data_IF_334618380938
#
_entry.id   IF_334618380938
#
_cell.length_a   1.000
_cell.length_b   1.000
_cell.length_c   1.000
_cell.angle_alpha   90.00
_cell.angle_beta   90.00
_cell.angle_gamma   90.00
#
_symmetry.space_group_name_H-M   'P 1'
#
loop_
_entity.id
_entity.type
_entity.pdbx_description
1 polymer ?
#
# COMPACT_ATOMS: atom_id res chain seq x y z
N UNK A 1 18.58 15.21 3.61
CA UNK A 1 17.41 14.34 2.71
C UNK A 1 16.60 15.81 2.74
N UNK A 2 16.32 16.29 1.36
CA UNK A 2 15.03 17.38 1.40
C UNK A 2 13.81 16.91 0.37
N UNK A 3 12.51 17.17 0.49
CA UNK A 3 11.76 17.02 -0.51
C UNK A 3 11.37 15.29 -0.69
N UNK A 4 11.54 14.59 0.09
CA UNK A 4 11.12 13.29 0.23
C UNK A 4 9.34 12.91 -0.30
N UNK A 5 9.86 12.26 -1.72
CA UNK A 5 8.35 12.13 -2.10
C UNK A 5 6.62 11.49 -1.80
N UNK A 6 7.52 10.71 -0.80
CA UNK A 6 6.48 9.77 0.58
C UNK A 6 5.57 10.88 1.46
N UNK A 7 6.95 12.01 1.58
CA UNK A 7 6.31 12.86 2.45
C UNK A 7 5.69 14.07 2.19
N UNK A 8 6.15 14.66 0.99
CA UNK A 8 5.74 15.52 0.40
C UNK A 8 4.02 15.30 -0.10
N UNK A 9 3.69 14.02 -0.60
CA UNK A 9 2.78 13.50 -1.41
C UNK A 9 1.39 13.57 -0.15
N UNK A 10 2.25 12.77 0.90
CA UNK A 10 1.33 12.60 2.11
C UNK A 10 0.83 13.73 2.81
N UNK A 11 1.54 14.58 2.94
CA UNK A 11 1.51 16.29 3.32
C UNK A 11 0.45 16.64 2.12
N UNK A 12 0.31 16.83 1.16
CA UNK A 12 -0.57 17.32 0.48
C UNK A 12 -1.86 16.77 0.33
N UNK A 13 -1.88 15.53 0.17
CA UNK A 13 -3.03 14.62 0.88
C UNK A 13 -3.55 15.13 2.01
N UNK A 14 -2.75 15.21 2.88
CA UNK A 14 -3.98 15.45 4.52
C UNK A 14 -4.46 16.65 4.48
N UNK A 15 -3.71 17.23 3.71
CA UNK A 15 -4.59 18.65 3.98
C UNK A 15 -5.39 19.23 2.80
N UNK A 16 -5.02 18.30 1.38
CA UNK A 16 -6.69 18.22 0.70
C UNK A 16 -7.69 17.54 1.12
N UNK A 17 -7.60 16.64 1.73
CA UNK A 17 -8.11 15.74 2.62
C UNK A 17 -9.14 16.57 3.88
N UNK A 18 -8.53 17.07 4.76
CA UNK A 18 -8.97 17.59 5.86
C UNK A 18 -9.99 18.59 5.25
N UNK A 19 -9.59 19.62 4.17
CA UNK A 19 -9.97 20.66 3.38
C UNK A 19 -11.59 19.65 2.37
N UNK A 20 -11.65 18.75 2.25
CA UNK A 20 -12.46 18.01 1.17
C UNK A 20 -14.08 17.65 2.56
N UNK A 21 -13.23 17.17 3.54
CA UNK A 21 -14.11 16.89 4.91
C UNK A 21 -14.41 17.68 5.56
N UNK A 22 -14.43 19.00 5.51
CA UNK A 22 -14.48 20.21 6.13
C UNK A 22 -15.67 20.91 4.99
N UNK A 23 -15.82 20.70 3.79
CA UNK A 23 -16.75 21.06 2.85
C UNK A 23 -17.77 20.17 3.36
N UNK A 24 -17.92 19.18 3.11
CA UNK A 24 -18.66 18.06 3.32
C UNK A 24 -19.28 18.21 4.74
N UNK A 25 -18.74 18.67 5.87
CA UNK A 25 -18.98 18.62 7.01
C UNK A 25 -19.89 20.28 7.55
N UNK A 26 -19.69 20.74 6.58
CA UNK A 26 -20.21 22.40 6.24
C UNK A 26 -21.84 22.27 5.93
N UNK A 27 -21.78 20.85 5.21
CA UNK A 27 -23.57 20.76 4.61
C UNK A 27 -24.13 20.03 5.67
N UNK A 28 -22.95 18.56 5.59
CA UNK A 28 -24.58 17.70 7.00
C UNK A 28 -24.08 17.81 8.31
N UNK A 29 -22.96 18.24 8.70
CA UNK A 29 -22.96 18.83 10.47
C UNK A 29 -22.18 19.68 11.02
N UNK A 30 -23.15 21.04 10.38
CA UNK A 30 -22.23 22.67 10.58
C UNK A 30 -21.57 22.60 12.49
N UNK A 31 -22.76 22.51 13.39
CA UNK A 31 -22.37 22.19 14.57
C UNK A 31 -21.34 21.29 14.72
N UNK A 32 -21.27 20.21 14.58
CA UNK A 32 -19.76 18.96 15.05
C UNK A 32 -19.24 19.96 14.32
N UNK A 33 -18.94 20.51 12.83
CA UNK A 33 -17.88 21.20 11.98
C UNK A 33 -16.99 22.46 13.22
N UNK A 34 -18.11 23.50 13.37
CA UNK A 34 -17.89 24.83 14.63
C UNK A 34 -17.13 23.47 15.56
N UNK A 35 -17.53 22.97 16.16
CA UNK A 35 -17.08 22.26 17.55
C UNK A 35 -15.35 21.69 17.58
N UNK A 36 -15.39 21.36 16.41
CA UNK A 36 -13.70 20.97 15.83
C UNK A 36 -13.20 22.12 15.40
N UNK A 37 -13.09 22.94 14.31
CA UNK A 37 -12.25 23.55 14.24
C UNK A 37 -12.04 24.86 15.58
N UNK A 38 -13.09 25.19 16.68
CA UNK A 38 -13.16 25.62 17.24
C UNK A 38 -11.76 25.10 18.80
N UNK A 39 -11.87 23.43 18.63
CA UNK A 39 -11.17 22.65 19.75
C UNK A 39 -10.08 22.74 19.02
N UNK A 40 -10.15 22.55 17.49
CA UNK A 40 -8.34 22.36 16.80
C UNK A 40 -7.72 24.08 16.83
N UNK A 41 -8.36 25.16 17.22
CA UNK A 41 -8.19 26.48 16.75
C UNK A 41 -7.70 26.77 15.52
N UNK A 42 -7.96 26.29 14.70
CA UNK A 42 -8.00 26.57 13.13
C UNK A 42 -9.22 27.38 12.17
N UNK A 43 -9.43 28.46 11.68
CA UNK A 43 -10.39 28.70 11.07
C UNK A 43 -10.43 28.44 9.90
N UNK A 44 -11.56 28.58 9.52
CA UNK A 44 -11.95 27.90 8.38
C UNK A 44 -11.36 28.40 6.54
N UNK A 45 -11.09 29.97 6.96
CA UNK A 45 -10.24 30.52 6.01
C UNK A 45 -8.77 29.98 6.00
N UNK A 46 -7.96 29.33 7.27
CA UNK A 46 -6.59 28.73 7.27
C UNK A 46 -6.93 27.83 6.72
N UNK A 47 -7.72 26.86 6.62
CA UNK A 47 -8.02 25.44 5.92
C UNK A 47 -8.14 25.84 4.19
N UNK A 48 -8.54 26.74 4.01
CA UNK A 48 -9.02 27.26 2.63
C UNK A 48 -6.84 27.50 1.87
N UNK A 49 -6.69 28.02 2.75
CA UNK A 49 -4.98 28.54 2.56
C UNK A 49 -3.90 27.59 2.53
N UNK A 50 -4.64 26.22 2.89
CA UNK A 50 -3.62 25.56 2.86
C UNK A 50 -3.49 24.86 1.07
N UNK A 51 -4.17 25.40 0.68
CA UNK A 51 -4.58 24.60 -0.84
C UNK A 51 -3.36 25.27 -1.65
N UNK A 52 -3.00 27.05 -1.14
CA UNK A 52 -1.50 27.05 -1.88
C UNK A 52 -0.68 26.69 -1.23
N UNK A 53 -0.60 25.81 -0.22
CA UNK A 53 0.83 24.80 0.36
C UNK A 53 0.90 23.85 -0.57
N UNK A 54 -0.24 23.16 -0.99
CA UNK A 54 -0.50 21.91 -2.00
C UNK A 54 0.11 22.17 -3.25
N UNK A 55 -0.22 23.37 -3.62
CA UNK A 55 0.02 23.74 -5.07
C UNK A 55 1.30 23.94 -5.52
N UNK A 56 1.78 24.15 -4.25
CA UNK A 56 3.34 25.00 -4.51
C UNK A 56 4.14 24.12 -3.76
N UNK A 57 3.81 22.32 -3.39
CA UNK A 57 4.70 21.91 -2.63
C UNK A 57 5.48 21.11 -4.16
N UNK A 58 6.25 20.58 -3.78
CA UNK A 58 8.06 20.26 -4.55
C UNK A 58 7.72 18.79 -4.40
N UNK A 59 7.36 18.12 -5.43
CA UNK A 59 7.80 16.49 -6.03
C UNK A 59 8.73 15.85 -6.63
N UNK A 60 9.99 15.65 -6.52
CA UNK A 60 10.92 15.70 -7.36
C UNK A 60 10.42 14.01 -7.97
N UNK A 61 10.68 14.06 -9.47
CA UNK A 61 10.46 13.70 -10.60
C UNK A 61 11.13 13.07 -12.19
N UNK A 62 11.71 12.65 -12.15
CA UNK A 62 12.29 12.11 -13.71
C UNK A 62 10.79 12.23 -14.58
N UNK A 63 10.27 12.79 -15.38
CA UNK A 63 9.01 12.89 -16.01
C UNK A 63 9.22 12.21 -17.70
N UNK A 64 10.74 12.09 -17.82
CA UNK A 64 10.69 11.31 -19.01
C UNK A 64 10.93 10.04 -18.43
N UNK A 65 11.51 9.28 -17.62
CA UNK A 65 11.23 8.19 -17.39
C UNK A 65 10.00 7.64 -16.68
N UNK A 66 9.63 8.74 -16.39
CA UNK A 66 8.05 8.61 -15.41
C UNK A 66 8.62 7.92 -13.57
N UNK A 67 9.39 8.75 -13.10
CA UNK A 67 9.86 8.03 -12.06
C UNK A 67 9.85 9.64 -11.28
N UNK A 68 9.11 8.79 -9.83
CA UNK A 68 9.28 9.61 -8.92
C UNK A 68 10.92 9.26 -8.33
N UNK A 69 11.58 10.62 -7.82
CA UNK A 69 12.86 10.37 -7.31
C UNK A 69 12.31 10.29 -5.59
N UNK A 70 13.06 9.35 -4.86
CA UNK A 70 12.77 9.34 -3.22
C UNK A 70 12.67 10.91 -2.63
N UNK A 71 13.89 10.96 -2.83
CA UNK A 71 13.51 12.79 -2.06
C UNK A 71 14.83 13.34 -3.03
N UNK A 72 15.26 14.49 -3.24
CA UNK A 72 16.00 15.56 -3.94
C UNK A 72 17.03 15.19 -4.13
N UNK A 73 18.07 14.74 -5.48
CA UNK A 73 19.36 14.42 -5.89
C UNK A 73 19.87 12.83 -5.02
N UNK A 74 18.60 12.00 -4.77
CA UNK A 74 18.57 10.54 -4.91
C UNK A 74 19.06 10.12 -6.16
N UNK A 75 18.83 10.81 -7.52
CA UNK A 75 18.83 9.69 -8.30
C UNK A 75 20.80 9.91 -8.54
N UNK A 76 21.12 11.20 -8.51
CA UNK A 76 22.91 11.28 -8.13
C UNK A 76 23.42 10.52 -7.42
N UNK A 77 22.61 9.66 -6.61
CA UNK A 77 23.46 9.09 -5.80
C UNK A 77 23.86 7.43 -6.28
N UNK A 78 24.92 6.55 -5.75
CA UNK A 78 25.59 5.71 -6.34
C UNK A 78 24.59 4.65 -6.58
N UNK A 79 24.53 4.00 -7.77
CA UNK A 79 23.56 3.05 -7.81
C UNK A 79 24.41 1.77 -7.81
N UNK A 80 23.66 1.07 -6.55
CA UNK A 80 24.59 -0.28 -6.54
C UNK A 80 23.67 -1.53 -6.58
N UNK A 81 23.84 -2.33 -7.14
CA UNK A 81 23.17 -3.80 -7.65
C UNK A 81 23.29 -4.73 -6.35
N UNK A 82 22.27 -5.07 -6.22
CA UNK A 82 21.96 -6.11 -4.74
C UNK A 82 22.24 -7.51 -6.03
N UNK A 83 22.80 -8.28 -5.32
CA UNK A 83 23.74 -9.47 -6.19
C UNK A 83 23.56 -10.92 -5.61
N UNK A 84 23.26 -11.11 -3.84
CA UNK A 84 23.42 -11.89 -2.95
C UNK A 84 22.30 -11.93 -2.47
N UNK A 85 21.97 -13.07 -1.64
CA UNK A 85 21.19 -13.31 -1.06
C UNK A 85 21.17 -14.46 0.05
N UNK A 86 21.25 -14.41 1.30
CA UNK A 86 20.82 -15.23 2.70
C UNK A 86 19.83 -16.38 2.13
N UNK A 87 20.20 -17.54 2.80
CA UNK A 87 19.29 -18.43 3.11
C UNK A 87 17.58 -18.91 2.96
N UNK A 88 17.39 -17.51 3.93
CA UNK A 88 16.28 -17.29 3.60
C UNK A 88 15.73 -16.15 2.41
N UNK A 89 16.57 -16.04 1.23
CA UNK A 89 16.19 -15.13 0.62
C UNK A 89 16.01 -13.74 0.88
N UNK A 90 16.93 -13.19 2.11
CA UNK A 90 17.17 -12.25 2.06
C UNK A 90 18.39 -11.24 1.66
N UNK A 91 18.01 -9.83 0.74
CA UNK A 91 19.36 -9.16 0.54
C UNK A 91 20.32 -9.29 1.57
N UNK A 92 21.53 -10.12 0.37
CA UNK A 92 23.24 -9.22 1.61
C UNK A 92 23.49 -8.07 1.34
N UNK A 93 24.19 -7.58 1.88
CA UNK A 93 25.14 -6.21 1.89
C UNK A 93 25.86 -6.33 0.62
N UNK A 94 26.21 -5.59 -0.43
CA UNK A 94 27.52 -5.85 -1.62
C UNK A 94 28.56 -5.43 -0.34
N UNK A 95 29.56 -6.74 -1.40
CA UNK A 95 30.90 -6.90 -0.51
C UNK A 95 31.68 -5.87 0.12
N UNK A 96 31.68 -5.04 -0.88
CA UNK A 96 32.40 -3.76 -0.58
C UNK A 96 31.90 -2.40 -0.27
N UNK A 97 30.67 -2.59 0.03
CA UNK A 97 29.93 -1.28 0.54
C UNK A 97 30.67 -0.90 2.16
N UNK A 98 30.43 0.06 2.52
CA UNK A 98 31.14 0.91 3.24
C UNK A 98 29.46 1.26 4.05
N UNK A 99 29.05 0.54 4.95
CA UNK A 99 27.87 0.78 5.39
C UNK A 99 27.59 2.22 6.29
N UNK A 100 28.93 2.74 6.65
CA UNK A 100 28.63 4.28 7.01
C UNK A 100 28.24 5.36 6.18
N UNK A 101 28.43 4.88 4.95
CA UNK A 101 28.34 5.40 3.75
C UNK A 101 26.66 5.26 2.92
N UNK A 102 25.96 4.33 3.63
CA UNK A 102 24.46 4.05 2.91
C UNK A 102 23.72 5.17 2.49
N UNK A 103 24.07 6.18 2.88
CA UNK A 103 23.19 7.81 2.53
C UNK A 103 23.78 8.33 1.07
N UNK A 104 24.91 7.53 0.54
CA UNK A 104 25.44 8.18 -0.72
C UNK A 104 25.22 7.07 -1.93
N UNK A 105 24.37 5.83 -1.76
CA UNK A 105 23.86 5.17 -2.40
C UNK A 105 22.41 5.07 -2.68
N UNK A 106 22.07 4.49 -3.66
CA UNK A 106 20.86 4.54 -3.98
C UNK A 106 19.82 3.68 -3.40
N UNK A 107 20.91 2.42 -2.42
CA UNK A 107 20.49 1.42 -1.61
C UNK A 107 18.98 1.64 -0.54
N UNK A 108 17.88 1.44 -0.24
CA UNK A 108 16.68 1.64 0.68
C UNK A 108 16.57 0.84 1.32
N UNK A 109 16.42 0.94 2.63
CA UNK A 109 16.25 -0.05 3.89
C UNK A 109 14.63 -1.17 3.49
N UNK A 110 13.58 -0.02 2.95
CA UNK A 110 12.43 -0.34 3.01
C UNK A 110 11.64 0.23 2.14
N UNK A 111 9.96 -0.06 1.28
CA UNK A 111 9.76 0.50 0.65
C UNK A 111 9.25 2.57 1.41
N UNK A 112 9.63 3.14 0.28
CA UNK A 112 9.64 4.47 0.34
C UNK A 112 8.38 4.94 -0.70
N UNK A 113 8.96 5.49 -1.71
CA UNK A 113 7.98 5.67 -2.90
C UNK A 113 7.07 4.52 -3.49
N UNK A 114 7.65 3.14 -3.24
CA UNK A 114 6.67 2.52 -3.25
C UNK A 114 5.67 2.11 -1.81
N UNK A 115 5.72 2.64 -0.77
CA UNK A 115 4.84 2.66 0.17
C UNK A 115 3.50 3.75 -0.07
N UNK A 116 3.91 4.63 -1.04
CA UNK A 116 2.76 5.87 -1.42
C UNK A 116 1.97 5.26 -2.00
N UNK A 117 2.29 3.94 -2.97
CA UNK A 117 1.13 3.57 -3.48
C UNK A 117 0.54 2.37 -2.76
N UNK A 118 1.05 1.75 -1.56
CA UNK A 118 0.18 1.13 -0.37
C UNK A 118 -0.66 2.12 0.39
N UNK A 119 -0.42 3.19 0.32
CA UNK A 119 -1.19 3.86 0.86
C UNK A 119 -2.37 4.64 0.61
N UNK A 120 -1.69 5.45 -0.95
CA UNK A 120 -3.51 6.10 -2.09
C UNK A 120 -2.95 5.75 -2.92
N UNK A 121 -2.55 4.46 -3.66
CA UNK A 121 -2.73 3.98 -4.95
C UNK A 121 -3.49 4.38 -5.70
N UNK A 122 -4.64 4.76 -5.35
CA UNK A 122 -5.63 5.12 -6.80
C UNK A 122 -5.63 6.67 -7.10
N UNK A 123 -4.53 7.47 -6.11
CA UNK A 123 -3.85 9.13 -7.20
C UNK A 123 -3.48 8.23 -8.10
N UNK A 124 -2.22 7.38 -8.47
CA UNK A 124 -1.86 7.21 -9.14
C UNK A 124 -1.92 6.07 -10.40
N UNK A 125 -1.74 6.44 -11.71
CA UNK A 125 -1.84 5.63 -12.65
C UNK A 125 -0.90 4.17 -12.82
N UNK A 126 -1.59 3.21 -13.22
CA UNK A 126 -0.92 1.64 -13.18
C UNK A 126 0.41 1.70 -13.91
N UNK A 127 0.49 2.16 -15.02
CA UNK A 127 1.91 2.85 -15.53
C UNK A 127 3.18 3.14 -14.95
N UNK A 128 2.72 4.31 -13.74
CA UNK A 128 3.63 5.17 -12.74
C UNK A 128 4.45 3.97 -12.21
N UNK A 129 2.89 3.21 -11.10
CA UNK A 129 3.22 2.41 -10.51
C UNK A 129 3.88 1.12 -10.36
N UNK A 130 3.81 0.58 -11.91
CA UNK A 130 4.81 -0.41 -12.62
C UNK A 130 6.36 0.10 -12.79
N UNK A 131 6.46 1.04 -13.14
CA UNK A 131 7.72 1.69 -13.17
C UNK A 131 8.59 2.44 -12.02
N UNK A 132 8.16 2.69 -11.09
CA UNK A 132 8.66 3.07 -9.83
C UNK A 132 8.59 1.68 -8.99
N UNK A 133 7.78 0.60 -9.03
CA UNK A 133 7.80 -0.82 -8.02
C UNK A 133 9.55 -1.34 -9.00
N UNK A 134 9.40 -1.21 -10.17
CA UNK A 134 10.15 -2.28 -11.04
C UNK A 134 12.13 -1.58 -10.53
N UNK A 135 11.97 -0.30 -10.52
CA UNK A 135 12.74 0.72 -10.10
C UNK A 135 13.59 0.22 -8.79
N UNK A 136 12.46 0.61 -7.90
CA UNK A 136 13.02 0.74 -6.11
C UNK A 136 13.03 -0.52 -6.07
N UNK A 137 12.08 -1.55 -6.52
CA UNK A 137 12.06 -3.30 -5.80
C UNK A 137 13.74 -3.86 -6.50
N UNK A 138 14.41 -3.12 -7.25
CA UNK A 138 16.08 -3.45 -7.43
C UNK A 138 16.90 -3.01 -6.10
N UNK A 139 16.50 -1.99 -5.49
CA UNK A 139 17.20 -0.99 -4.69
C UNK A 139 16.88 -1.29 -3.34
N UNK A 140 16.40 -2.08 -3.17
CA UNK A 140 15.37 -2.59 -1.60
C UNK A 140 16.21 -4.15 -0.90
N UNK A 141 16.86 -3.35 0.14
CA UNK A 141 17.46 -4.13 1.05
C UNK A 141 16.75 -5.30 2.30
N UNK A 142 15.41 -4.92 2.44
CA UNK A 142 14.48 -5.10 3.11
C UNK A 142 14.61 -5.16 4.63
N UNK A 143 15.86 -4.28 4.84
CA UNK A 143 16.75 -4.33 6.18
C UNK A 143 15.42 -4.10 7.17
N UNK A 144 14.14 -3.99 7.15
CA UNK A 144 13.24 -3.74 7.99
C UNK A 144 11.76 -5.03 7.56
N UNK A 145 11.76 -5.50 8.63
CA UNK A 145 9.96 -6.52 8.42
C UNK A 145 9.48 -5.82 7.71
N UNK A 146 8.90 -4.89 8.03
CA UNK A 146 7.66 -4.02 7.26
C UNK A 146 8.30 -4.28 5.24
N UNK A 147 9.34 -4.50 5.01
CA UNK A 147 9.46 -4.22 3.71
C UNK A 147 8.62 -5.38 3.03
N UNK A 148 8.93 -6.62 3.16
CA UNK A 148 8.50 -6.93 2.29
C UNK A 148 6.85 -7.35 1.77
N UNK A 149 5.99 -7.44 3.43
CA UNK A 149 4.74 -7.39 3.15
C UNK A 149 3.99 -6.10 1.81
N UNK A 150 4.52 -5.00 1.97
CA UNK A 150 4.22 -3.69 1.29
C UNK A 150 4.72 -4.29 -0.05
N UNK A 151 6.36 -4.73 -0.53
CA UNK A 151 6.06 -5.03 -1.63
C UNK A 151 5.40 -6.10 -2.22
N UNK A 152 4.92 -7.27 -1.16
CA UNK A 152 3.74 -8.11 -2.02
C UNK A 152 2.61 -7.61 -2.02
N UNK A 153 1.99 -6.82 -1.06
CA UNK A 153 0.87 -6.17 -1.53
C UNK A 153 0.69 -5.27 -2.66
N UNK A 154 1.48 -4.21 -3.00
CA UNK A 154 1.64 -3.67 -4.06
C UNK A 154 1.89 -4.43 -5.37
N UNK A 155 2.72 -5.44 -5.15
CA UNK A 155 3.07 -5.83 -6.56
C UNK A 155 1.94 -6.74 -7.21
N UNK A 156 1.15 -7.25 -5.97
CA UNK A 156 -0.04 -8.33 -6.41
C UNK A 156 -1.34 -7.20 -7.29
N UNK A 157 -1.72 -5.80 -6.68
CA UNK A 157 -2.07 -5.04 -7.49
C UNK A 157 -1.85 -4.69 -8.53
N UNK A 158 -0.17 -4.62 -8.62
CA UNK A 158 0.29 -4.29 -10.33
C UNK A 158 0.54 -6.17 -11.22
N UNK A 159 0.02 -7.17 -11.07
CA UNK A 159 -0.44 -8.35 -11.65
C UNK A 159 1.40 -8.62 -11.15
N UNK A 160 2.18 -8.18 -10.44
CA UNK A 160 3.53 -8.81 -10.56
C UNK A 160 3.57 -10.42 -9.29
N UNK A 161 2.76 -10.78 -9.84
CA UNK A 161 2.10 -12.51 -9.13
C UNK A 161 3.61 -12.92 -8.29
N UNK A 162 3.96 -13.66 -9.26
CA UNK A 162 5.58 -14.29 -8.72
C UNK A 162 6.36 -13.95 -7.79
N UNK A 163 7.06 -12.45 -8.43
CA UNK A 163 7.47 -12.03 -7.31
C UNK A 163 6.59 -11.50 -5.67
N UNK A 164 5.36 -11.25 -5.93
CA UNK A 164 4.45 -11.59 -4.98
C UNK A 164 4.76 -12.22 -3.84
N UNK A 165 4.11 -13.16 -4.34
CA UNK A 165 3.97 -14.43 -3.71
C UNK A 165 5.76 -14.66 -2.72
N UNK A 166 6.37 -14.85 -3.50
CA UNK A 166 8.04 -14.77 -2.81
C UNK A 166 7.97 -13.67 -1.37
N UNK A 167 7.80 -12.39 -2.01
CA UNK A 167 7.75 -11.62 -0.55
C UNK A 167 6.47 -11.78 0.44
N UNK A 168 5.45 -12.38 0.16
CA UNK A 168 4.41 -13.15 1.12
C UNK A 168 4.79 -13.91 2.33
N UNK A 169 5.81 -14.78 1.45
CA UNK A 169 6.57 -16.02 2.17
C UNK A 169 7.34 -15.03 3.67
N UNK A 170 8.37 -14.28 2.46
CA UNK A 170 9.31 -13.38 3.21
C UNK A 170 8.62 -12.48 4.56
N UNK A 171 7.17 -12.11 4.57
CA UNK A 171 6.67 -11.58 5.67
C UNK A 171 5.92 -12.55 6.29
N UNK A 172 5.22 -13.54 5.90
CA UNK A 172 4.44 -15.00 6.86
C UNK A 172 6.07 -15.30 7.86
N UNK A 173 6.75 -15.85 7.09
CA UNK A 173 7.98 -16.12 7.93
C UNK A 173 8.60 -15.76 8.91
N UNK A 174 8.87 -14.20 8.97
CA UNK A 174 9.60 -13.09 9.35
C UNK A 174 10.23 -13.73 11.04
N UNK A 175 9.24 -14.05 11.33
CA UNK A 175 9.32 -14.72 12.96
C UNK A 175 9.84 -16.10 13.13
N UNK A 176 8.82 -16.88 12.17
CA UNK A 176 9.18 -18.58 12.46
C UNK A 176 10.72 -18.87 12.01
N UNK A 177 11.30 -18.18 11.08
CA UNK A 177 12.38 -18.12 10.40
C UNK A 177 13.48 -17.37 10.53
N UNK A 178 13.65 -16.23 12.03
CA UNK A 178 14.17 -15.41 12.57
C UNK A 178 14.74 -14.72 11.03
N UNK A 179 13.91 -14.09 10.06
CA UNK A 179 14.62 -14.00 8.66
C UNK A 179 15.51 -12.25 9.10
N UNK A 180 14.98 -11.59 9.84
CA UNK A 180 15.66 -10.28 10.53
C UNK A 180 16.68 -10.63 11.39
N UNK A 181 16.64 -11.61 12.22
CA UNK A 181 18.11 -12.12 12.77
C UNK A 181 18.03 -11.60 14.17
N UNK A 182 16.47 -11.19 14.52
CA UNK A 182 16.38 -10.53 15.75
C UNK A 182 14.91 -10.63 16.28
N UNK A 183 14.32 -11.98 15.87
CA UNK A 183 13.11 -12.28 16.44
C UNK A 183 13.27 -12.20 18.03
N UNK A 184 14.56 -12.57 19.05
CA UNK A 184 14.56 -12.78 20.06
C UNK A 184 14.41 -11.17 20.56
N UNK A 185 14.34 -10.17 20.07
CA UNK A 185 13.79 -8.65 20.55
C UNK A 185 11.97 -8.34 20.62
N UNK A 186 11.52 -9.95 20.18
CA UNK A 186 10.45 -9.58 20.20
C UNK A 186 9.63 -10.08 18.77
N UNK A 187 8.25 -9.74 18.53
CA UNK A 187 7.40 -10.63 17.80
C UNK A 187 7.06 -8.91 16.82
N UNK A 188 7.72 -8.90 15.35
CA UNK A 188 7.38 -8.03 14.51
C UNK A 188 5.93 -7.95 13.94
N UNK A 189 5.30 -7.04 14.76
CA UNK A 189 3.93 -6.22 14.92
C UNK A 189 3.23 -5.96 13.77
N UNK A 190 4.15 -5.22 13.14
CA UNK A 190 3.90 -3.96 11.87
C UNK A 190 4.08 -5.22 10.82
N UNK A 191 4.78 -6.58 10.62
CA UNK A 191 4.87 -7.18 9.64
C UNK A 191 3.26 -7.83 10.02
N UNK A 192 3.22 -8.54 11.22
CA UNK A 192 2.10 -9.65 11.14
C UNK A 192 0.76 -8.94 10.62
N UNK A 193 0.98 -7.52 11.09
CA UNK A 193 -0.43 -6.50 10.41
C UNK A 193 -0.13 -6.80 8.64
N UNK A 194 1.03 -6.11 7.98
CA UNK A 194 1.13 -6.05 7.03
C UNK A 194 1.13 -7.83 5.88
N UNK A 195 1.43 -8.59 6.70
CA UNK A 195 1.35 -9.85 6.05
C UNK A 195 -0.04 -10.37 5.94
N UNK A 196 -0.86 -9.87 7.03
CA UNK A 196 -2.68 -10.34 6.79
C UNK A 196 -3.13 -9.17 5.48
N UNK A 197 -2.67 -7.67 5.19
CA UNK A 197 -3.06 -7.01 4.75
C UNK A 197 -2.63 -7.42 3.12
N UNK A 198 -1.49 -8.18 3.04
CA UNK A 198 -0.91 -8.82 1.89
C UNK A 198 -2.08 -9.74 1.50
N UNK A 199 -2.46 -10.16 2.31
CA UNK A 199 -3.10 -12.06 2.05
C UNK A 199 -4.60 -11.37 1.62
N UNK A 200 -5.20 -10.26 2.76
CA UNK A 200 -6.87 -9.51 2.25
C UNK A 200 -6.87 -8.67 0.86
N UNK A 201 -5.86 -7.20 1.16
CA UNK A 201 -5.61 -6.67 -0.16
C UNK A 201 -5.15 -6.47 -1.08
N UNK A 202 -3.92 -7.65 -0.80
CA UNK A 202 -3.18 -8.45 -2.11
C UNK A 202 -4.09 -9.27 -2.44
N UNK A 203 -3.80 -10.44 -2.16
CA UNK A 203 -4.37 -12.26 -2.87
C UNK A 203 -5.89 -12.16 -3.02
N UNK A 204 -6.40 -11.59 -1.75
CA UNK A 204 -7.62 -11.41 -1.61
C UNK A 204 -8.69 -10.16 -2.54
N UNK A 205 -7.65 -9.55 -3.15
CA UNK A 205 -7.97 -8.09 -4.22
C UNK A 205 -9.15 -7.26 -3.32
N UNK A 206 -9.42 -6.84 -2.47
CA UNK A 206 -10.10 -6.21 -1.35
C UNK A 206 -9.53 -4.50 -1.77
N UNK A 207 -9.92 -4.02 -1.80
CA UNK A 207 -9.92 -2.24 -2.10
C UNK A 207 -11.57 -1.80 -2.23
N UNK A 208 -11.38 -0.51 -1.65
CA UNK A 208 -12.73 0.57 -1.22
C UNK A 208 -12.67 1.54 -2.50
N UNK A 209 -13.59 1.75 -3.63
CA UNK A 209 -13.13 2.57 -4.69
C UNK A 209 -13.41 3.91 -4.16
N UNK A 210 -13.43 4.82 -4.65
CA UNK A 210 -13.57 6.76 -4.69
C UNK A 210 -14.98 6.69 -4.20
N UNK A 211 -16.15 6.04 -3.96
CA UNK A 211 -17.59 6.45 -4.08
C UNK A 211 -17.74 5.74 -2.91
N UNK A 212 -16.70 4.75 -2.48
CA UNK A 212 -17.23 4.21 -1.06
C UNK A 212 -17.64 2.67 -1.29
N UNK A 213 -17.78 2.43 -2.65
CA UNK A 213 -17.77 0.68 -2.86
C UNK A 213 -16.62 -0.15 -2.84
N UNK A 214 -17.34 -1.45 -2.01
CA UNK A 214 -16.09 -2.41 -2.07
C UNK A 214 -15.87 -3.19 -3.28
N UNK A 215 -14.90 -3.10 -3.88
CA UNK A 215 -14.15 -4.14 -4.66
C UNK A 215 -13.60 -4.93 -4.65
N UNK A 216 -14.11 -6.17 -5.24
CA UNK A 216 -13.28 -7.74 -4.72
C UNK A 216 -12.79 -8.42 -6.64
N UNK A 217 -11.58 -8.12 -6.08
CA UNK A 217 -10.50 -8.49 -7.58
C UNK A 217 -9.47 -9.71 -7.30
N UNK A 218 -9.68 -10.57 -6.94
CA UNK A 218 -8.91 -11.53 -5.85
C UNK A 218 -8.15 -12.22 -7.25
N UNK A 219 -6.23 -12.57 -6.45
CA UNK A 219 -5.89 -13.35 -7.73
C UNK A 219 -5.01 -14.70 -6.63
N UNK A 220 -5.26 -15.39 -6.91
CA UNK A 220 -4.62 -16.62 -6.36
C UNK A 220 -3.08 -17.27 -6.37
N UNK A 221 -2.27 -17.70 -5.90
CA UNK A 221 -1.41 -19.08 -6.30
C UNK A 221 -1.96 -20.21 -7.14
N UNK A 222 -1.42 -20.37 -8.44
CA UNK A 222 -1.84 -22.24 -9.14
C UNK A 222 -2.06 -22.73 -7.43
N UNK A 223 -1.17 -22.80 -6.68
CA UNK A 223 -1.02 -23.94 -5.70
C UNK A 223 -2.13 -23.90 -4.73
N UNK A 224 -2.58 -23.06 -4.23
CA UNK A 224 -3.24 -22.49 -3.30
C UNK A 224 -4.88 -23.54 -3.45
N UNK A 225 -5.42 -23.81 -3.32
CA UNK A 225 -6.78 -24.16 -3.19
C UNK A 225 -7.88 -23.39 -2.74
N UNK A 226 -7.72 -22.84 -1.70
CA UNK A 226 -8.39 -21.50 -1.44
C UNK A 226 -8.25 -20.73 -0.90
N UNK A 227 -8.37 -19.18 -0.56
CA UNK A 227 -8.22 -17.77 0.54
C UNK A 227 -9.76 -17.97 1.18
N UNK A 228 -10.02 -17.67 2.60
CA UNK A 228 -11.25 -17.62 3.19
C UNK A 228 -11.24 -15.96 3.86
N UNK A 229 -11.57 -15.10 3.69
CA UNK A 229 -11.24 -14.20 4.67
C UNK A 229 -12.39 -13.34 5.26
N UNK A 230 -12.97 -12.41 6.28
CA UNK A 230 -13.59 -11.73 6.61
C UNK A 230 -14.00 -10.25 7.59
N UNK A 231 -14.15 -9.32 7.15
CA UNK A 231 -14.37 -7.84 7.19
C UNK A 231 -15.49 -7.16 7.60
N UNK A 232 -15.09 -6.20 8.02
CA UNK A 232 -16.45 -5.45 8.27
C UNK A 232 -16.38 -3.82 7.50
N UNK A 233 -17.66 -3.62 6.87
CA UNK A 233 -17.45 -2.41 5.87
C UNK A 233 -18.92 -1.54 6.45
N UNK A 234 -19.00 -0.50 6.89
CA UNK A 234 -20.34 0.22 7.35
C UNK A 234 -21.11 -0.22 8.52
N UNK A 235 -20.67 -1.41 9.21
CA UNK A 235 -21.18 -1.96 10.04
C UNK A 235 -21.77 -3.60 9.22
N UNK A 236 -21.35 -3.72 8.20
CA UNK A 236 -21.95 -4.85 7.82
C UNK A 236 -20.75 -5.76 7.42
N UNK A 237 -20.84 -6.99 7.88
CA UNK A 237 -19.64 -8.53 8.10
C UNK A 237 -19.77 -8.40 6.83
N UNK A 238 -19.18 -9.10 5.94
CA UNK A 238 -18.87 -9.61 4.75
C UNK A 238 -17.77 -10.78 5.46
N UNK A 239 -17.88 -12.01 4.35
CA UNK A 239 -17.00 -12.80 4.35
C UNK A 239 -16.53 -13.26 2.48
N UNK A 240 -15.37 -13.43 1.97
CA UNK A 240 -15.15 -13.74 1.01
C UNK A 240 -14.04 -14.83 1.36
N UNK A 241 -14.92 -15.97 -0.04
CA UNK A 241 -13.98 -17.06 -0.13
C UNK A 241 -13.90 -17.18 -1.69
N UNK A 242 -12.32 -17.46 -1.71
CA UNK A 242 -11.58 -17.75 -3.42
C UNK A 242 -11.12 -18.92 -3.69
N UNK A 243 -11.79 -19.14 -4.57
CA UNK A 243 -11.07 -20.81 -5.32
C UNK A 243 -10.28 -20.39 -6.27
N UNK A 244 -9.71 -21.37 -7.28
CA UNK A 244 -9.00 -20.99 -8.28
C UNK A 244 -10.39 -20.56 -9.55
N UNK A 245 -11.61 -20.92 -9.96
CA UNK A 245 -11.96 -20.84 -10.49
C UNK A 245 -13.64 -19.78 -10.37
N UNK A 246 -13.55 -19.44 -9.15
CA UNK A 246 -14.83 -19.01 -7.98
C UNK A 246 -14.63 -17.93 -7.01
N UNK A 247 -15.03 -16.87 -7.26
CA UNK A 247 -15.32 -16.44 -6.39
C UNK A 247 -16.51 -15.85 -5.33
N UNK A 248 -16.97 -16.28 -3.88
CA UNK A 248 -18.13 -15.80 -3.62
C UNK A 248 -18.00 -15.36 -2.03
N UNK A 249 -18.97 -13.98 -2.49
CA UNK A 249 -19.13 -13.14 -1.11
C UNK A 249 -20.35 -13.47 -1.00
N UNK A 250 -20.07 -13.37 0.64
CA UNK A 250 -21.34 -13.56 1.33
C UNK A 250 -21.68 -11.80 2.42
N UNK A 251 -22.98 -11.98 2.39
CA UNK A 251 -22.86 -10.56 3.92
C UNK A 251 -24.30 -10.68 4.54
N UNK A 252 -24.05 -10.14 5.59
CA UNK A 252 -25.21 -9.92 6.86
C UNK A 252 -26.52 -9.61 6.78
N UNK A 253 -26.08 -8.72 5.65
CA UNK A 253 -26.91 -7.52 5.00
C UNK A 253 -26.44 -7.09 3.58
N UNK A 254 -27.61 -6.82 2.89
CA UNK A 254 -27.22 -7.25 1.40
C UNK A 254 -26.61 -5.64 1.34
N UNK A 255 -25.61 -5.74 0.37
CA UNK A 255 -24.54 -4.88 0.38
C UNK A 255 -24.10 -4.82 -1.67
N UNK A 256 -24.01 -2.87 -2.02
CA UNK A 256 -23.41 -3.63 -3.68
C UNK A 256 -21.84 -3.72 -3.47
N UNK A 257 -21.27 -4.44 -4.24
CA UNK A 257 -20.06 -4.70 -4.53
C UNK A 257 -19.88 -4.55 -5.99
N UNK A 258 -18.39 -4.55 -6.35
CA UNK A 258 -17.87 -4.63 -7.79
C UNK A 258 -17.44 -5.23 -7.75
N UNK A 259 -16.72 -6.12 -8.87
CA UNK A 259 -15.60 -6.63 -9.80
C UNK A 259 -15.57 -6.29 -10.56
N UNK A 260 -13.93 -5.96 -11.60
CA UNK A 260 -14.08 -5.61 -13.22
C UNK A 260 -15.59 -4.57 -12.85
N UNK A 261 -15.81 -4.57 -13.77
CA UNK A 261 -17.33 -3.41 -14.90
C UNK A 261 -18.87 -4.15 -14.28
N UNK A 262 -18.45 -4.95 -13.57
CA UNK A 262 -19.59 -5.53 -12.93
C UNK A 262 -20.48 -5.46 -11.74
N UNK A 263 -21.51 -5.00 -11.47
CA UNK A 263 -21.60 -4.74 -9.43
C UNK A 263 -22.63 -6.12 -9.64
N UNK A 264 -22.91 -6.75 -7.58
CA UNK A 264 -23.14 -7.51 -7.26
C UNK A 264 -23.82 -7.13 -6.25
N UNK A 265 -24.84 -8.03 -6.01
CA UNK A 265 -25.05 -7.76 -4.85
C UNK A 265 -25.54 -9.15 -3.75
N UNK A 266 -24.51 -8.42 -2.63
CA UNK A 266 -24.50 -9.62 -1.68
C UNK A 266 -25.58 -10.18 -1.07
N UNK A 267 -25.64 -11.69 -0.35
CA UNK A 267 -26.81 -12.07 0.76
C UNK A 267 -26.08 -12.71 1.73
N UNK A 268 -26.92 -12.95 2.35
CA UNK A 268 -26.57 -14.46 3.03
C UNK A 268 -25.98 -15.70 2.54
N UNK A 269 -27.00 -16.00 1.15
CA UNK A 269 -26.39 -17.21 0.48
C UNK A 269 -25.80 -17.10 -0.38
N UNK A 270 -24.62 -15.94 -0.38
CA UNK A 270 -23.90 -15.32 -0.91
C UNK A 270 -23.66 -15.07 -2.97
N UNK A 271 -22.90 -14.15 -3.05
CA UNK A 271 -23.12 -13.84 -4.78
C UNK A 271 -21.78 -14.91 -5.23
N UNK A 272 -21.86 -15.39 -6.63
CA UNK A 272 -20.61 -15.77 -7.20
C UNK A 272 -20.07 -14.83 -8.40
N UNK A 273 -19.16 -14.16 -8.43
CA UNK A 273 -18.30 -13.55 -9.12
C UNK A 273 -17.11 -14.73 -9.43
N UNK A 274 -16.99 -14.54 -11.09
CA UNK A 274 -16.37 -15.13 -12.23
C UNK A 274 -14.76 -14.59 -11.85
N UNK A 275 -14.03 -15.65 -11.84
CA UNK A 275 -12.83 -14.80 -11.88
C UNK A 275 -12.23 -15.27 -13.16
N UNK A 276 -11.63 -13.78 -13.48
CA UNK A 276 -10.90 -13.91 -15.24
C UNK A 276 -9.72 -14.38 -14.83
N UNK A 277 -9.31 -15.53 -15.46
CA UNK A 277 -8.10 -16.16 -15.46
C UNK A 277 -6.98 -15.78 -16.47
#
# INVERSE_FOLDING_TARGET
>A
MHNNTYTNYLAAWALQKTRDLVHQLETEEPDTLKNILDRARVTRAEVESWMEVVEKLYIPMDKERGLFEQFEGYFKLQDIAITEWDKNGMPLWPKNLDLRRLSETQLIKQPDVVMLFAMIGEEFSQEVKIKNYEYYEKRTMHKSSLSPSMYAMVGLGLGKHDHAYEYFIKAAETDLVDNQGNTSHGLHAANAGGTWQSAVFGFGGLSIDRDGTVRIEPWLPPHWNRLRYSFYWRSVRLIVEVQQKLCKVFSDTPLNIRSGDREYRTSQEGVEIPRKI
#
